data_IF_161994558371
#
_entry.id   IF_161994558371
#
_cell.length_a   1.000
_cell.length_b   1.000
_cell.length_c   1.000
_cell.angle_alpha   90.00
_cell.angle_beta   90.00
_cell.angle_gamma   90.00
#
_symmetry.space_group_name_H-M   'P 1'
#
loop_
_entity.id
_entity.type
_entity.pdbx_description
1 polymer ?
#
# COMPACT_ATOMS: atom_id res chain seq x y z
N UNK A 1 22.29 5.39 4.56
CA UNK A 1 21.20 6.17 5.72
C UNK A 1 21.53 5.19 7.57
N UNK A 2 21.23 5.65 8.23
CA UNK A 2 21.54 4.74 9.35
C UNK A 2 20.96 3.92 9.51
N UNK A 3 20.63 2.48 10.07
CA UNK A 3 20.01 1.39 10.52
C UNK A 3 19.34 1.66 11.33
N UNK A 4 17.60 1.34 11.79
CA UNK A 4 16.87 1.55 13.02
C UNK A 4 16.26 0.05 12.82
N UNK A 5 15.94 -0.47 13.88
CA UNK A 5 15.19 -1.72 14.23
C UNK A 5 13.44 -0.84 14.52
N UNK A 6 12.66 -1.38 13.73
CA UNK A 6 11.75 -1.31 13.78
C UNK A 6 10.64 -1.99 14.05
N UNK A 7 9.87 -1.77 14.63
CA UNK A 7 9.03 -3.02 15.34
C UNK A 7 7.57 -1.93 15.34
N UNK A 8 6.77 -1.97 13.93
CA UNK A 8 5.49 -1.34 14.35
C UNK A 8 4.19 -2.18 14.01
N UNK A 9 3.21 -2.18 14.47
CA UNK A 9 1.91 -3.23 14.18
C UNK A 9 1.20 -2.02 13.53
N UNK A 10 0.09 -2.31 12.54
CA UNK A 10 -1.26 -1.21 12.48
C UNK A 10 -0.53 -0.42 11.15
N UNK A 11 0.55 -0.90 10.24
CA UNK A 11 0.76 0.41 9.40
C UNK A 11 -0.55 0.25 7.99
N UNK A 12 -1.18 1.17 7.83
CA UNK A 12 -2.10 1.45 6.75
C UNK A 12 -1.56 1.71 5.39
N UNK A 13 -1.80 1.08 4.54
CA UNK A 13 -2.09 1.08 3.15
C UNK A 13 -3.31 1.28 2.42
N UNK A 14 -3.22 2.48 2.10
CA UNK A 14 -4.95 2.48 1.34
C UNK A 14 -5.09 1.87 0.18
N UNK A 15 -6.09 1.31 -0.32
CA UNK A 15 -5.55 0.88 -2.02
C UNK A 15 -7.12 0.77 -2.43
N UNK A 16 -7.70 1.72 -3.74
CA UNK A 16 -8.68 1.89 -4.00
C UNK A 16 -9.58 0.98 -4.05
N UNK A 17 -10.89 0.68 -3.76
CA UNK A 17 -11.93 -0.72 -3.42
C UNK A 17 -12.37 -1.08 -5.02
N UNK A 18 -12.22 -0.25 -5.75
CA UNK A 18 -12.36 -0.88 -7.40
C UNK A 18 -11.36 -2.06 -7.62
N UNK A 19 -10.63 -1.72 -7.31
CA UNK A 19 -8.84 -2.64 -7.59
C UNK A 19 -8.92 -3.91 -6.43
N UNK A 20 -10.15 -3.81 -5.43
CA UNK A 20 -9.98 -4.92 -4.44
C UNK A 20 -11.12 -6.30 -4.96
N UNK A 21 -10.06 -7.40 -4.68
CA UNK A 21 -11.26 -8.75 -5.08
C UNK A 21 -12.08 -8.95 -4.41
N UNK A 22 -12.14 -8.67 -3.60
CA UNK A 22 -13.22 -8.92 -2.24
C UNK A 22 -14.81 -7.84 -3.14
N UNK A 23 -14.29 -6.66 -3.74
CA UNK A 23 -15.46 -6.33 -4.21
C UNK A 23 -16.24 -6.51 -5.58
N UNK A 24 -15.74 -7.71 -6.16
CA UNK A 24 -16.44 -8.40 -7.15
C UNK A 24 -16.47 -9.72 -6.72
N UNK A 25 -15.44 -10.66 -5.92
CA UNK A 25 -15.42 -11.81 -4.54
C UNK A 25 -17.05 -11.44 -4.00
N UNK A 26 -17.54 -10.21 -3.55
CA UNK A 26 -18.93 -9.99 -2.48
C UNK A 26 -19.69 -9.90 -3.27
N UNK A 27 -19.51 -9.67 -4.75
CA UNK A 27 -21.03 -9.50 -5.61
C UNK A 27 -21.14 -10.61 -6.17
N UNK A 28 -20.49 -12.04 -5.89
CA UNK A 28 -20.65 -13.23 -6.22
C UNK A 28 -21.12 -14.38 -4.86
N UNK A 29 -20.99 -13.69 -3.72
CA UNK A 29 -20.72 -14.53 -2.69
C UNK A 29 -22.33 -14.14 -2.05
N UNK A 30 -23.18 -15.33 -1.64
CA UNK A 30 -24.01 -15.28 -1.03
C UNK A 30 -24.04 -14.59 0.52
N UNK A 31 -23.29 -15.21 1.11
CA UNK A 31 -22.58 -14.96 2.33
C UNK A 31 -21.20 -14.20 2.58
N UNK A 32 -20.79 -14.14 3.52
CA UNK A 32 -19.39 -13.87 4.58
C UNK A 32 -18.79 -15.17 4.55
N UNK A 33 -19.37 -16.62 4.83
CA UNK A 33 -19.06 -17.59 4.97
C UNK A 33 -18.43 -18.22 3.24
N UNK A 34 -19.48 -18.10 2.73
CA UNK A 34 -19.38 -18.28 1.14
C UNK A 34 -18.44 -17.27 0.61
N UNK A 35 -17.97 -15.99 0.74
CA UNK A 35 -16.92 -15.19 0.73
C UNK A 35 -15.65 -15.58 1.21
N UNK A 36 -15.59 -16.19 2.35
CA UNK A 36 -14.24 -16.46 2.72
C UNK A 36 -13.99 -17.79 1.97
N UNK A 37 -15.16 -18.82 1.83
CA UNK A 37 -14.72 -20.46 0.98
C UNK A 37 -14.04 -19.88 -0.84
N UNK A 38 -14.74 -18.56 -1.24
CA UNK A 38 -14.18 -18.23 -2.60
C UNK A 38 -12.82 -17.52 -2.08
N UNK A 39 -12.02 -16.79 -1.64
CA UNK A 39 -11.04 -15.93 -0.99
C UNK A 39 -9.84 -17.60 -0.85
N UNK A 40 -10.20 -18.30 -0.29
CA UNK A 40 -9.25 -19.52 0.10
C UNK A 40 -8.92 -20.40 -1.49
N UNK A 41 -10.08 -20.38 -2.29
CA UNK A 41 -10.32 -20.97 -3.76
C UNK A 41 -9.20 -19.77 -4.74
N UNK A 42 -9.35 -18.88 -4.61
CA UNK A 42 -9.00 -17.76 -5.20
C UNK A 42 -7.29 -17.40 -5.08
N UNK A 43 -7.19 -17.55 -3.84
CA UNK A 43 -5.84 -17.72 -3.07
C UNK A 43 -4.78 -19.11 -3.52
N UNK A 44 -5.34 -19.93 -3.47
CA UNK A 44 -4.93 -21.16 -4.20
C UNK A 44 -4.73 -21.13 -5.80
N UNK A 45 -5.53 -20.42 -6.63
CA UNK A 45 -5.44 -20.00 -8.08
C UNK A 45 -4.49 -19.09 -8.39
N UNK A 46 -4.48 -17.92 -7.58
CA UNK A 46 -3.70 -16.58 -7.75
C UNK A 46 -1.87 -17.39 -6.98
N UNK A 47 -2.03 -18.34 -6.23
CA UNK A 47 -0.33 -18.93 -5.92
C UNK A 47 -0.28 -19.70 -6.95
N UNK A 48 -1.33 -20.41 -7.76
CA UNK A 48 -0.82 -21.44 -8.64
C UNK A 48 -0.47 -20.46 -9.96
N UNK A 49 -0.99 -19.40 -10.39
CA UNK A 49 -1.03 -18.79 -11.50
C UNK A 49 -0.04 -18.01 -11.83
N UNK A 50 0.79 -17.38 -10.08
CA UNK A 50 1.71 -16.68 -9.98
C UNK A 50 3.08 -17.37 -10.13
N UNK A 51 2.80 -18.70 -9.58
CA UNK A 51 4.33 -19.62 -10.09
C UNK A 51 4.38 -20.41 -11.82
N UNK A 52 3.40 -20.06 -12.54
CA UNK A 52 3.48 -20.14 -13.77
C UNK A 52 4.15 -19.20 -14.66
N UNK A 53 3.48 -17.91 -14.29
CA UNK A 53 3.94 -16.61 -15.66
C UNK A 53 4.86 -16.08 -15.03
N UNK A 54 6.06 -16.45 -14.08
CA UNK A 54 6.73 -15.12 -13.60
C UNK A 54 6.77 -13.88 -12.95
N UNK A 55 7.32 -13.49 -12.17
CA UNK A 55 7.35 -11.98 -11.46
C UNK A 55 8.44 -10.77 -12.79
N UNK A 56 7.55 -10.03 -12.23
CA UNK A 56 8.48 -8.42 -13.04
C UNK A 56 9.87 -8.57 -12.91
N UNK A 57 10.04 -7.51 -13.97
CA UNK A 57 11.54 -7.46 -14.00
C UNK A 57 11.94 -7.00 -12.90
N UNK A 58 12.92 -7.78 -11.88
CA UNK A 58 13.50 -7.58 -10.64
C UNK A 58 12.77 -7.98 -9.35
N UNK A 59 11.72 -8.90 -9.61
CA UNK A 59 11.21 -9.75 -8.58
C UNK A 59 11.55 -11.05 -8.70
N UNK A 60 11.73 -11.99 -7.95
CA UNK A 60 11.51 -13.74 -8.61
C UNK A 60 10.46 -13.95 -7.64
N UNK A 61 9.98 -15.34 -8.27
CA UNK A 61 9.22 -15.99 -7.90
C UNK A 61 9.44 -16.49 -6.45
N UNK A 62 10.55 -16.59 -5.99
CA UNK A 62 11.05 -16.56 -4.19
C UNK A 62 10.99 -15.56 -3.71
N UNK A 63 10.80 -14.56 -4.36
CA UNK A 63 10.60 -13.01 -3.42
C UNK A 63 8.85 -12.77 -2.99
N UNK A 64 8.03 -13.65 -3.81
CA UNK A 64 6.43 -13.52 -3.40
C UNK A 64 6.43 -13.96 -2.19
N UNK A 65 5.02 -13.58 -1.66
CA UNK A 65 4.04 -14.65 -0.86
C UNK A 65 3.42 -15.19 -0.92
N UNK A 66 3.15 -16.75 -0.74
CA UNK A 66 1.81 -17.48 -0.97
C UNK A 66 1.31 -18.16 0.28
N UNK A 67 0.05 -18.28 0.37
CA UNK A 67 -0.58 -19.44 0.79
C UNK A 67 -0.94 -18.58 2.53
N UNK A 68 -1.01 -16.90 2.44
CA UNK A 68 -1.49 -15.69 3.41
C UNK A 68 -2.09 -14.95 3.17
N UNK A 69 -2.97 -14.93 4.06
CA UNK A 69 -4.38 -14.02 3.32
C UNK A 69 -3.46 -12.82 2.65
N UNK A 70 -4.84 -11.79 1.66
CA UNK A 70 -4.02 -10.71 0.76
C UNK A 70 -2.81 -10.97 0.16
N UNK A 71 -2.36 -12.34 0.08
CA UNK A 71 -1.01 -12.53 -0.79
C UNK A 71 -0.88 -11.56 -2.13
N UNK A 72 -2.20 -11.74 -2.74
CA UNK A 72 -2.79 -11.18 -3.91
C UNK A 72 -2.49 -9.48 -3.84
N UNK A 73 -2.91 -8.68 -2.90
CA UNK A 73 -2.68 -7.39 -2.60
C UNK A 73 -0.81 -7.23 -1.88
N UNK A 74 -0.34 -7.51 -1.22
CA UNK A 74 1.07 -7.81 -1.14
C UNK A 74 1.55 -7.30 -2.76
N UNK A 75 1.96 -8.95 -3.42
CA UNK A 75 2.20 -9.20 -4.70
C UNK A 75 1.88 -8.19 -5.23
N UNK A 76 0.85 -7.72 -5.55
CA UNK A 76 0.61 -6.42 -6.46
C UNK A 76 1.21 -5.39 -5.76
N UNK A 77 1.52 -4.88 -5.59
CA UNK A 77 2.34 -4.17 -4.39
C UNK A 77 3.65 -3.48 -5.08
N UNK A 78 3.98 -4.88 -5.02
CA UNK A 78 5.44 -5.07 -6.03
C UNK A 78 5.42 -5.23 -7.28
N UNK A 79 4.62 -6.08 -7.77
CA UNK A 79 4.24 -6.30 -9.35
C UNK A 79 3.75 -5.71 -10.30
N UNK A 80 3.02 -4.58 -9.77
CA UNK A 80 2.64 -3.37 -10.71
C UNK A 80 2.89 -1.94 -10.23
N UNK A 81 3.81 -1.70 -10.22
CA UNK A 81 4.40 -0.40 -10.14
C UNK A 81 4.02 0.15 -10.90
N UNK A 82 3.99 2.18 -10.52
CA UNK A 82 3.44 2.73 -11.62
C UNK A 82 4.70 3.00 -12.67
N UNK A 83 4.35 3.04 -14.23
CA UNK A 83 4.95 4.03 -15.12
C UNK A 83 6.05 4.39 -14.87
N UNK A 84 6.58 5.78 -13.22
CA UNK A 84 7.16 6.46 -13.63
C UNK A 84 7.67 6.61 -12.26
N UNK A 85 7.37 4.95 -11.62
CA UNK A 85 7.71 4.52 -10.05
C UNK A 85 7.10 5.33 -9.10
N UNK A 86 7.46 5.14 -7.82
CA UNK A 86 7.39 5.63 -7.02
C UNK A 86 8.25 6.61 -6.15
N UNK A 87 8.12 6.96 -4.87
CA UNK A 87 9.22 7.68 -4.38
C UNK A 87 10.08 6.90 -4.22
N UNK A 88 10.35 5.82 -3.48
CA UNK A 88 11.30 4.75 -3.28
C UNK A 88 11.57 3.99 -3.86
N UNK A 89 10.82 4.04 -5.28
CA UNK A 89 10.57 2.74 -6.35
C UNK A 89 11.27 2.76 -7.62
N UNK A 90 11.90 2.54 -8.60
CA UNK A 90 11.72 3.24 -10.02
C UNK A 90 10.56 2.09 -10.70
N UNK A 91 10.47 2.47 -12.22
CA UNK A 91 9.23 1.94 -12.57
C UNK A 91 9.07 -0.17 -13.15
N UNK A 92 10.79 -0.34 -12.57
CA UNK A 92 10.87 -1.98 -12.41
C UNK A 92 10.12 -2.86 -11.32
N UNK A 93 9.71 -2.66 -10.25
CA UNK A 93 9.75 -2.79 -9.37
C UNK A 93 8.73 -2.09 -8.88
N UNK A 94 7.66 -2.32 -7.92
CA UNK A 94 7.23 -1.99 -6.90
C UNK A 94 7.88 -1.84 -5.62
N UNK A 95 7.14 -1.38 -4.48
CA UNK A 95 7.11 -1.33 -2.87
C UNK A 95 5.70 -1.25 -2.10
N UNK A 96 5.55 -1.89 -1.39
CA UNK A 96 4.99 -1.48 -0.02
C UNK A 96 4.76 -0.28 0.41
N UNK A 97 4.17 0.59 0.84
CA UNK A 97 4.04 2.05 1.23
C UNK A 97 2.56 1.59 2.18
N UNK A 98 3.19 1.95 3.41
CA UNK A 98 2.51 2.51 4.69
C UNK A 98 2.48 3.71 4.99
N UNK A 99 1.98 4.28 5.79
CA UNK A 99 1.75 5.14 6.80
C UNK A 99 1.64 4.14 8.54
N UNK A 100 2.55 5.03 9.70
CA UNK A 100 2.08 4.46 10.77
C UNK A 100 0.87 4.98 11.21
N UNK A 101 0.12 6.04 10.59
CA UNK A 101 -1.07 7.10 11.40
C UNK A 101 -1.81 6.59 10.31
N UNK A 102 -3.35 6.27 9.81
CA UNK A 102 -4.28 6.12 9.21
C UNK A 102 -4.61 7.22 8.33
N UNK A 103 -4.71 8.55 9.51
CA UNK A 103 -4.19 9.85 8.83
C UNK A 103 -3.44 10.23 7.62
N UNK A 104 -2.34 10.10 7.58
CA UNK A 104 -1.20 10.13 6.82
C UNK A 104 -1.20 8.97 5.70
N UNK A 105 -1.76 7.93 5.99
CA UNK A 105 -2.11 7.38 4.67
C UNK A 105 -3.42 8.00 3.86
N UNK A 106 -4.48 8.70 4.61
CA UNK A 106 -5.49 9.61 4.14
C UNK A 106 -4.99 10.61 3.51
N UNK A 107 -4.19 11.45 3.90
CA UNK A 107 -3.66 12.37 3.08
C UNK A 107 -2.71 12.21 2.18
N UNK A 108 -2.07 11.01 1.77
CA UNK A 108 -1.28 10.81 0.68
C UNK A 108 -2.30 10.07 0.05
N UNK A 109 -3.30 9.25 0.00
CA UNK A 109 -4.39 9.54 -1.25
C UNK A 109 -5.22 10.71 -1.65
N UNK A 110 -5.51 11.28 -0.57
CA UNK A 110 -6.03 12.68 -0.92
C UNK A 110 -5.22 13.79 -1.78
N UNK A 111 -4.42 13.91 -1.58
CA UNK A 111 -3.23 14.75 -1.84
C UNK A 111 -3.29 13.91 -3.67
N UNK A 112 -2.59 12.80 -3.75
CA UNK A 112 -2.84 12.19 -5.34
C UNK A 112 -3.85 12.19 -6.12
N UNK A 113 -5.30 11.82 -5.21
CA UNK A 113 -6.42 11.90 -6.33
C UNK A 113 -6.93 13.64 -6.39
N UNK A 114 -6.15 14.53 -5.32
CA UNK A 114 -6.65 15.65 -6.09
C UNK A 114 -5.64 15.97 -7.02
N UNK A 115 -4.09 15.98 -7.54
CA UNK A 115 -3.71 15.33 -8.71
C UNK A 115 -4.66 15.24 -9.85
N UNK A 116 -4.94 13.80 -9.79
CA UNK A 116 -5.62 13.13 -10.69
C UNK A 116 -6.82 13.99 -11.15
N UNK A 117 -7.26 14.29 -10.54
CA UNK A 117 -8.85 15.17 -10.57
C UNK A 117 -8.26 16.42 -11.16
N UNK A 118 -7.42 16.79 -10.65
CA UNK A 118 -7.05 18.30 -11.45
C UNK A 118 -6.62 18.68 -12.96
N UNK A 119 -6.12 17.42 -13.76
CA UNK A 119 -5.72 17.09 -14.60
C UNK A 119 -7.03 16.82 -15.34
N UNK A 120 -7.82 16.70 -14.95
CA UNK A 120 -9.62 16.07 -16.11
C UNK A 120 -9.81 17.18 -15.83
N UNK A 121 -9.75 17.90 -14.99
CA UNK A 121 -10.98 18.85 -14.62
C UNK A 121 -12.19 18.67 -13.83
N UNK A 122 -12.10 17.68 -13.04
CA UNK A 122 -13.54 16.99 -12.33
C UNK A 122 -13.62 16.61 -10.61
N UNK A 123 -14.25 17.68 -10.21
CA UNK A 123 -13.41 17.91 -8.63
C UNK A 123 -14.91 17.49 -7.94
N UNK A 124 -16.13 16.76 -8.83
CA UNK A 124 -17.62 16.00 -7.95
C UNK A 124 -17.34 14.43 -8.30
N UNK A 125 -16.70 13.50 -7.04
CA UNK A 125 -16.10 12.70 -7.36
C UNK A 125 -15.97 12.28 -6.30
N UNK A 126 -17.07 10.68 -5.71
CA UNK A 126 -16.93 10.12 -4.38
C UNK A 126 -16.45 8.59 -4.84
N UNK A 127 -14.67 8.31 -3.75
CA UNK A 127 -14.50 7.17 -4.62
C UNK A 127 -14.07 6.47 -2.96
N UNK A 128 -13.83 5.14 -2.87
CA UNK A 128 -13.67 4.07 -1.82
C UNK A 128 -12.27 3.52 -1.82
N UNK A 129 -11.95 3.43 -0.53
CA UNK A 129 -10.85 2.71 -0.53
C UNK A 129 -10.36 1.72 0.30
N UNK A 130 -9.85 1.04 0.56
CA UNK A 130 -10.05 -0.26 1.47
C UNK A 130 -8.13 -0.31 2.47
N UNK A 131 -8.80 -0.38 3.60
CA UNK A 131 -7.78 0.03 4.59
C UNK A 131 -7.04 -1.06 4.36
N UNK A 132 -5.67 -1.31 3.83
CA UNK A 132 -4.25 -2.94 4.46
C UNK A 132 -3.97 -2.27 5.60
N UNK A 133 -4.05 -3.20 6.84
CA UNK A 133 -3.53 -2.94 7.76
C UNK A 133 -1.91 -4.29 7.75
N UNK A 134 -1.16 -4.06 8.08
CA UNK A 134 -0.15 -4.86 8.07
C UNK A 134 0.81 -4.16 9.12
N UNK A 135 1.94 -5.29 9.42
CA UNK A 135 2.89 -5.68 10.72
C UNK A 135 4.21 -5.22 9.93
N UNK A 136 5.39 -4.31 10.80
CA UNK A 136 6.54 -4.60 10.13
C UNK A 136 7.64 -4.70 11.72
N UNK A 137 8.37 -5.59 11.44
CA UNK A 137 9.59 -6.16 12.65
C UNK A 137 10.74 -5.92 11.83
N UNK A 138 11.66 -5.03 11.70
CA UNK A 138 13.15 -5.67 10.99
C UNK A 138 13.66 -4.63 10.94
N UNK A 139 14.82 -4.41 10.44
CA UNK A 139 16.15 -3.37 10.40
C UNK A 139 15.77 -2.51 9.04
N UNK A 140 15.19 -0.91 9.16
CA UNK A 140 15.06 -0.06 8.03
C UNK A 140 15.59 0.88 7.92
N UNK A 141 16.29 1.44 6.93
CA UNK A 141 17.02 2.32 6.85
C UNK A 141 16.01 4.06 7.36
N UNK A 142 16.37 4.77 8.49
CA UNK A 142 15.98 5.81 8.64
C UNK A 142 16.06 7.18 8.22
N UNK A 143 15.28 7.59 7.68
CA UNK A 143 15.42 9.12 7.17
C UNK A 143 14.66 9.94 7.83
N UNK A 144 14.04 9.58 9.16
CA UNK A 144 13.47 11.21 9.85
C UNK A 144 14.18 11.88 10.46
N UNK A 145 15.51 11.85 10.84
CA UNK A 145 16.14 13.01 11.55
C UNK A 145 17.49 13.13 10.72
N UNK A 146 17.84 12.61 9.78
CA UNK A 146 18.62 13.17 8.98
C UNK A 146 18.58 14.29 7.64
N UNK A 147 19.52 15.03 7.74
CA UNK A 147 18.89 16.08 6.61
C UNK A 147 19.87 15.75 5.52
N UNK A 148 21.17 15.23 5.44
CA UNK A 148 21.64 14.61 4.53
C UNK A 148 20.35 14.02 3.76
N UNK A 149 19.38 13.20 3.76
CA UNK A 149 18.32 12.97 2.95
C UNK A 149 17.44 13.84 2.68
N UNK A 150 17.46 14.93 3.05
CA UNK A 150 16.38 16.23 2.70
C UNK A 150 16.03 15.75 1.21
N UNK A 151 16.77 15.75 -0.04
CA UNK A 151 16.34 15.47 -1.01
C UNK A 151 15.24 14.37 -1.56
N UNK A 152 15.68 13.59 -0.47
CA UNK A 152 14.92 12.35 -0.89
C UNK A 152 13.43 12.69 -0.29
N UNK A 153 12.91 13.68 0.71
CA UNK A 153 11.75 13.96 0.61
C UNK A 153 11.26 15.21 -0.19
N UNK A 154 11.96 15.75 -1.05
CA UNK A 154 11.19 16.22 -1.84
C UNK A 154 10.03 16.55 -2.23
N UNK A 155 9.17 17.45 -1.78
CA UNK A 155 7.55 16.95 -2.50
C UNK A 155 7.02 16.79 -4.25
N UNK A 156 8.16 17.24 -5.19
CA UNK A 156 8.01 17.37 -6.21
C UNK A 156 9.07 16.58 -7.15
N UNK A 157 9.97 16.15 -6.42
CA UNK A 157 10.71 14.99 -6.92
C UNK A 157 11.17 13.86 -6.45
N UNK A 158 11.43 13.00 -6.99
CA UNK A 158 11.37 11.38 -6.54
C UNK A 158 12.92 10.79 -6.88
N UNK A 159 13.67 11.72 -8.04
CA UNK A 159 14.92 11.48 -8.13
C UNK A 159 15.76 11.12 -6.99
N UNK A 160 16.12 11.60 -6.23
CA UNK A 160 17.21 11.33 -5.11
C UNK A 160 16.73 10.33 -4.26
N UNK A 161 15.45 10.21 -4.05
CA UNK A 161 14.80 9.31 -3.29
C UNK A 161 14.83 7.84 -4.24
N UNK A 162 14.42 8.08 -5.33
CA UNK A 162 14.91 6.44 -6.24
C UNK A 162 16.21 6.41 -6.34
N UNK A 163 17.27 6.63 -6.49
CA UNK A 163 18.53 6.54 -6.51
C UNK A 163 18.76 6.15 -5.58
N UNK A 164 18.59 6.61 -4.02
CA UNK A 164 18.75 5.78 -2.91
C UNK A 164 18.21 4.93 -2.79
N UNK A 165 16.67 4.48 -2.94
CA UNK A 165 15.57 3.05 -2.95
C UNK A 165 16.89 1.93 -4.07
N UNK A 166 17.19 2.45 -5.37
CA UNK A 166 18.18 1.30 -6.11
C UNK A 166 19.24 0.68 -5.55
N UNK A 167 19.88 1.60 -5.03
CA UNK A 167 21.00 1.50 -4.13
C UNK A 167 20.74 0.37 -3.07
N UNK A 168 19.77 0.69 -2.19
CA UNK A 168 19.79 0.42 -0.84
C UNK A 168 19.00 -1.35 -0.93
N UNK A 169 18.31 -1.44 -2.75
CA UNK A 169 17.37 -2.69 -2.64
C UNK A 169 18.37 -3.74 -3.78
N UNK A 170 19.83 -2.85 -4.11
CA UNK A 170 20.49 -3.79 -4.60
C UNK A 170 21.82 -4.07 -3.27
N UNK A 171 21.95 -3.45 -2.07
CA UNK A 171 22.19 -4.02 -1.05
C UNK A 171 21.34 -4.72 -0.01
N UNK A 172 20.65 -5.24 -0.47
CA UNK A 172 19.66 -6.37 0.32
C UNK A 172 18.90 -5.43 1.23
N UNK A 173 18.82 -4.65 1.26
CA UNK A 173 17.77 -3.62 2.25
C UNK A 173 16.40 -3.73 2.40
N UNK A 174 15.97 -4.19 3.76
CA UNK A 174 14.48 -4.43 3.56
C UNK A 174 13.58 -2.69 3.16
N UNK A 175 13.76 -2.35 3.54
CA UNK A 175 12.95 -0.83 3.06
C UNK A 175 13.67 0.45 3.79
N UNK A 176 12.62 1.43 3.95
CA UNK A 176 12.67 3.13 4.08
C UNK A 176 11.52 3.21 5.11
N UNK A 177 12.17 3.64 6.43
CA UNK A 177 11.32 4.65 7.06
C UNK A 177 11.85 6.16 7.37
N UNK A 178 10.85 7.10 6.66
CA UNK A 178 11.07 8.22 6.53
C UNK A 178 9.74 9.48 6.68
N UNK A 179 9.83 10.27 7.10
CA UNK A 179 8.48 11.31 7.46
C UNK A 179 7.65 11.67 6.28
N UNK A 180 6.37 11.40 6.87
CA UNK A 180 5.29 11.89 5.36
C UNK A 180 5.68 13.44 5.23
N UNK A 181 5.13 13.08 3.44
CA UNK A 181 5.69 14.80 2.99
C UNK A 181 4.22 15.42 2.92
N UNK A 182 3.33 14.85 3.59
CA UNK A 182 1.93 15.44 3.52
C UNK A 182 1.41 15.69 4.84
N UNK A 183 1.74 14.83 5.97
CA UNK A 183 1.30 15.66 7.16
C UNK A 183 2.42 15.85 8.24
N UNK A 184 2.06 16.72 8.73
CA UNK A 184 3.42 17.41 9.75
C UNK A 184 3.46 15.45 11.13
N UNK A 185 4.71 15.49 11.77
CA UNK A 185 4.85 14.26 12.76
C UNK A 185 4.13 13.57 12.51
N UNK A 186 4.05 12.96 11.18
CA UNK A 186 3.58 11.18 10.51
C UNK A 186 5.03 10.96 10.22
N UNK A 187 4.97 9.22 9.74
CA UNK A 187 5.92 8.26 9.66
C UNK A 187 5.40 7.83 8.61
N UNK A 188 6.05 7.14 7.62
CA UNK A 188 5.32 6.32 6.34
C UNK A 188 7.41 5.43 6.44
N UNK A 189 6.47 4.25 6.31
CA UNK A 189 7.46 3.34 5.47
C UNK A 189 7.40 2.77 3.75
N UNK A 190 8.24 2.53 2.89
CA UNK A 190 8.56 1.46 2.12
C UNK A 190 9.14 0.83 2.34
N UNK A 191 8.50 -0.63 2.04
CA UNK A 191 9.50 -1.72 1.87
C UNK A 191 9.54 -2.63 0.75
N UNK A 192 10.81 -3.30 0.86
CA UNK A 192 11.41 -3.43 -0.41
C UNK A 192 10.81 -5.00 -0.59
N UNK A 193 10.75 -5.79 0.48
CA UNK A 193 10.43 -7.35 0.54
C UNK A 193 8.87 -7.78 0.66
N UNK A 194 8.38 -8.43 -0.03
CA UNK A 194 6.69 -8.74 0.74
C UNK A 194 7.13 -9.43 1.68
N UNK A 195 8.28 -10.64 2.12
CA UNK A 195 7.67 -11.09 2.78
C UNK A 195 7.86 -10.52 4.02
N UNK A 196 8.69 -9.35 4.40
CA UNK A 196 8.34 -8.47 5.30
C UNK A 196 6.62 -7.89 5.98
N UNK A 197 6.27 -7.75 5.00
CA UNK A 197 4.61 -7.24 4.97
C UNK A 197 3.75 -8.35 5.79
N UNK A 198 3.90 -8.65 7.23
CA UNK A 198 3.20 -9.45 7.96
C UNK A 198 1.78 -9.35 8.17
N UNK A 199 1.16 -10.36 8.91
CA UNK A 199 -0.32 -10.02 9.28
C UNK A 199 -1.02 -9.07 8.42
N UNK A 200 -0.92 -9.12 7.56
CA UNK A 200 -1.61 -8.39 6.45
C UNK A 200 -3.41 -8.53 6.90
N UNK A 201 -4.11 -7.65 6.73
CA UNK A 201 -5.62 -7.71 6.77
C UNK A 201 -6.56 -6.63 6.20
N UNK A 202 -7.55 -6.56 6.03
CA UNK A 202 -8.72 -5.28 5.60
C UNK A 202 -9.17 -5.30 7.15
N UNK A 203 -8.90 -3.63 7.37
CA UNK A 203 -9.60 -2.65 8.03
C UNK A 203 -10.77 -2.15 7.63
N UNK A 204 -10.56 -0.92 8.27
CA UNK A 204 -12.43 0.08 7.49
C UNK A 204 -12.01 0.53 6.01
N UNK A 205 -13.36 0.30 4.95
CA UNK A 205 -13.13 1.07 3.86
C UNK A 205 -13.54 2.49 4.27
N UNK A 206 -12.61 3.36 3.50
CA UNK A 206 -13.01 4.76 3.75
C UNK A 206 -13.19 5.52 2.31
N UNK A 207 -14.30 6.37 2.41
CA UNK A 207 -14.58 7.17 1.38
C UNK A 207 -14.71 8.79 1.38
N UNK A 208 -13.92 8.42 0.13
CA UNK A 208 -13.36 10.37 0.33
C UNK A 208 -14.63 10.86 -0.68
N UNK A 209 -14.90 11.75 -0.58
CA UNK A 209 -15.52 12.91 -1.65
C UNK A 209 -15.18 13.94 -1.74
N UNK A 210 -14.74 14.31 -3.18
CA UNK A 210 -14.54 16.21 -3.19
C UNK A 210 -16.40 16.57 -3.88
N UNK A 211 -16.54 17.65 -3.82
CA UNK A 211 -17.02 18.30 -3.52
C UNK A 211 -17.33 19.84 -4.42
N UNK A 212 -16.48 19.88 -5.39
CA UNK A 212 -16.18 21.35 -6.17
C UNK A 212 -14.76 22.04 -5.73
N UNK A 213 -14.12 20.73 -5.09
CA UNK A 213 -12.83 21.75 -4.73
C UNK A 213 -11.29 20.50 -4.05
N UNK A 214 -10.38 21.13 -4.20
CA UNK A 214 -9.37 19.94 -3.86
C UNK A 214 -9.50 19.31 -2.87
N UNK A 215 -9.89 19.37 -1.73
CA UNK A 215 -9.97 18.91 -0.22
C UNK A 215 -10.83 18.09 0.21
N UNK A 216 -10.65 16.74 -0.13
CA UNK A 216 -12.50 15.65 0.25
C UNK A 216 -12.41 15.81 1.43
N UNK A 217 -13.78 15.41 1.63
CA UNK A 217 -14.53 15.19 2.47
C UNK A 217 -14.24 13.21 2.95
N UNK A 218 -13.87 13.09 3.84
CA UNK A 218 -13.21 11.88 4.42
C UNK A 218 -14.24 10.85 5.53
N UNK A 219 -14.88 9.96 4.82
CA UNK A 219 -15.66 9.52 5.64
C UNK A 219 -15.58 7.53 5.86
N UNK A 220 -16.13 7.24 6.85
CA UNK A 220 -15.86 5.66 7.33
C UNK A 220 -17.44 5.28 6.02
N UNK A 221 -16.87 4.48 5.46
CA UNK A 221 -17.95 3.73 4.42
C UNK A 221 -18.73 2.86 5.35
N UNK A 222 -19.65 3.01 5.30
CA UNK A 222 -20.43 1.78 6.20
C UNK A 222 -20.71 0.23 5.51
N UNK A 223 -20.11 0.23 4.57
CA UNK A 223 -20.19 -1.36 4.36
C UNK A 223 -18.68 -2.75 5.26
N UNK A 224 -18.62 -1.60 6.09
CA UNK A 224 -17.07 -2.26 6.90
C UNK A 224 -18.00 -2.84 8.59
N UNK A 225 -19.16 -2.59 8.44
CA UNK A 225 -19.68 -2.85 9.97
C UNK A 225 -20.81 -4.42 9.40
N UNK A 226 -20.28 -5.44 9.47
CA UNK A 226 -20.87 -6.38 9.56
C UNK A 226 -19.25 -7.57 10.78
N UNK A 227 -19.45 -7.36 11.80
CA UNK A 227 -18.63 -8.28 12.53
C UNK A 227 -19.56 -9.22 13.17
N UNK A 228 -19.00 -10.56 12.58
CA UNK A 228 -19.37 -11.68 12.77
C UNK A 228 -19.92 -11.51 14.63
N UNK A 229 -21.16 -11.29 14.83
CA UNK A 229 -21.31 -11.92 16.40
C UNK A 229 -21.36 -13.54 16.76
N UNK A 230 -20.15 -13.69 17.00
CA UNK A 230 -20.27 -15.24 17.68
C UNK A 230 -20.93 -15.92 18.17
N UNK A 231 -22.44 -16.40 18.00
CA UNK A 231 -23.46 -17.86 18.89
C UNK A 231 -22.28 -19.25 18.98
#
# INVERSE_FOLDING_TARGET
PPVATIRRTDTHRLVPSKHTRDSVLARIADDDAHLADLFDIDQATNDRLSAEHGAAPGIGPHDLVFGVPYASVVNAAFCHPHPLGGRFNGPERGAWYAAFELEAAQAEVAFHKSIELAEVDVWNESVTYDDYVADFSGAFHDLRRDARFAACLASDSYRASQQLAERLLADGSSGVVYPSVRRHNATCLACFRPPLVMHVRKGATWRFTWAGGETPTIARDPRTARTVSSV
#
